data_IF_250927299698
#
_entry.id   IF_250927299698
#
_cell.length_a   1.000
_cell.length_b   1.000
_cell.length_c   1.000
_cell.angle_alpha   90.00
_cell.angle_beta   90.00
_cell.angle_gamma   90.00
#
_symmetry.space_group_name_H-M   'P 1'
#
loop_
_entity.id
_entity.type
_entity.pdbx_description
1 polymer ?
#
# COMPACT_ATOMS: atom_id res chain seq x y z
N UNK A 1 -2.78 6.69 -24.93
CA UNK A 1 -3.04 8.01 -24.40
C UNK A 1 -2.89 7.01 -22.52
N UNK A 2 -2.40 7.34 -21.93
CA UNK A 2 -2.48 7.04 -20.62
C UNK A 2 -3.43 7.55 -19.92
N UNK A 3 -4.00 6.72 -18.97
CA UNK A 3 -4.92 7.51 -17.98
C UNK A 3 -4.47 7.53 -16.85
N UNK A 4 -5.25 8.81 -16.21
CA UNK A 4 -5.10 9.56 -14.72
C UNK A 4 -5.37 8.18 -13.65
N UNK A 5 -4.17 7.75 -12.49
CA UNK A 5 -4.75 6.89 -11.67
C UNK A 5 -5.73 7.22 -11.09
N UNK A 6 -6.25 8.74 -10.39
CA UNK A 6 -7.12 9.06 -9.85
C UNK A 6 -7.94 9.28 -10.73
N UNK A 7 -8.52 8.63 -12.15
CA UNK A 7 -9.79 8.18 -12.83
C UNK A 7 -10.30 7.12 -12.26
N UNK A 8 -9.45 5.81 -11.85
CA UNK A 8 -10.47 4.37 -10.78
C UNK A 8 -10.58 5.26 -9.85
N UNK A 9 -12.19 4.22 -9.95
CA UNK A 9 -13.08 4.57 -8.69
C UNK A 9 -12.28 4.09 -7.75
N UNK A 10 -12.78 4.68 -6.84
CA UNK A 10 -11.84 4.77 -4.80
C UNK A 10 -10.41 5.71 -4.98
N UNK A 11 -10.26 5.83 -6.27
CA UNK A 11 -8.76 6.44 -6.04
C UNK A 11 -8.88 8.13 -6.23
N UNK A 12 -8.55 8.92 -5.07
CA UNK A 12 -8.73 9.96 -5.50
C UNK A 12 -7.20 11.04 -6.09
N UNK A 13 -7.17 11.87 -6.08
CA UNK A 13 -5.69 12.99 -6.79
C UNK A 13 -4.78 12.36 -5.18
N UNK A 14 -4.60 12.15 -3.89
CA UNK A 14 -4.19 11.77 -2.71
C UNK A 14 -3.42 10.57 -3.28
N UNK A 15 -3.75 9.37 -3.80
CA UNK A 15 -3.51 8.05 -3.74
C UNK A 15 -2.62 8.13 -5.62
N UNK A 16 -3.08 9.24 -6.40
CA UNK A 16 -2.61 9.35 -7.82
C UNK A 16 -0.98 9.71 -7.11
N UNK A 17 -0.52 11.13 -6.63
CA UNK A 17 0.26 11.11 -5.96
C UNK A 17 0.98 10.33 -5.14
N UNK A 18 0.88 9.60 -4.21
CA UNK A 18 1.53 8.40 -3.68
C UNK A 18 1.94 7.62 -5.04
N UNK A 19 1.51 7.39 -5.78
CA UNK A 19 1.57 6.78 -7.29
C UNK A 19 2.71 7.03 -8.13
N UNK A 20 2.39 8.08 -8.16
CA UNK A 20 3.62 9.00 -8.83
C UNK A 20 5.12 9.09 -8.00
N UNK A 21 5.25 9.31 -6.58
CA UNK A 21 6.10 9.36 -5.84
C UNK A 21 6.92 8.03 -6.13
N UNK A 22 5.97 6.77 -5.98
CA UNK A 22 6.42 5.41 -6.39
C UNK A 22 6.53 4.94 -7.85
N UNK A 23 6.84 5.59 -8.79
CA UNK A 23 7.03 5.55 -10.33
C UNK A 23 5.54 4.81 -10.68
N UNK A 24 4.38 4.91 -10.26
CA UNK A 24 3.46 4.22 -10.97
C UNK A 24 2.88 5.65 -11.83
N UNK A 25 2.91 5.63 -12.63
CA UNK A 25 2.60 7.03 -13.64
C UNK A 25 1.01 6.94 -14.62
N UNK A 26 0.56 6.26 -14.60
CA UNK A 26 -0.75 5.32 -14.93
C UNK A 26 -1.60 4.33 -14.18
N UNK A 27 -2.81 4.57 -15.11
CA UNK A 27 -3.81 3.30 -14.19
C UNK A 27 -3.23 2.05 -15.53
N UNK A 28 -3.11 2.29 -16.21
CA UNK A 28 -2.37 1.30 -17.25
C UNK A 28 -1.66 0.64 -16.43
N UNK A 29 -0.42 1.19 -16.07
CA UNK A 29 0.14 0.88 -15.02
C UNK A 29 0.29 -0.14 -13.90
N UNK A 30 -0.76 0.83 -13.00
CA UNK A 30 -1.43 0.47 -12.17
C UNK A 30 -2.23 -1.03 -12.22
N UNK A 31 -2.69 -1.55 -13.51
CA UNK A 31 -3.57 -2.28 -13.82
C UNK A 31 -2.16 -3.60 -13.65
N UNK A 32 -1.38 -3.40 -14.29
CA UNK A 32 -0.37 -4.33 -14.95
C UNK A 32 0.64 -4.98 -13.91
N UNK A 33 1.14 -3.99 -12.96
CA UNK A 33 1.97 -4.65 -11.77
C UNK A 33 0.47 -5.33 -10.97
N UNK A 34 -0.89 -4.89 -10.54
CA UNK A 34 -1.08 -5.19 -9.96
C UNK A 34 -1.49 -4.67 -8.41
N UNK A 35 -2.59 -4.77 -7.75
CA UNK A 35 -3.16 -4.38 -6.14
C UNK A 35 -1.67 -4.16 -5.14
N UNK A 36 -1.06 -6.09 -5.00
CA UNK A 36 -0.09 -5.83 -4.33
C UNK A 36 1.36 -5.33 -4.52
N UNK A 37 1.84 -5.93 -6.00
CA UNK A 37 3.02 -5.53 -5.78
C UNK A 37 2.89 -3.57 -5.61
N UNK A 38 1.76 -2.95 -6.48
CA UNK A 38 1.72 -1.59 -6.56
C UNK A 38 2.14 -0.93 -5.10
N UNK A 39 1.26 -1.91 -3.77
CA UNK A 39 0.99 -1.23 -2.73
C UNK A 39 2.71 -1.49 -2.07
N UNK A 40 3.64 -2.52 -2.08
CA UNK A 40 4.75 -2.82 -2.12
C UNK A 40 5.19 -1.38 -2.47
N UNK A 41 5.33 -1.15 -3.57
CA UNK A 41 6.26 0.22 -4.18
C UNK A 41 5.79 1.18 -3.66
N UNK A 42 4.49 1.72 -3.24
CA UNK A 42 3.77 2.92 -2.43
C UNK A 42 4.69 2.92 -1.01
N UNK A 43 4.47 1.81 -0.45
CA UNK A 43 5.15 1.75 0.96
C UNK A 43 6.57 1.63 0.81
N UNK A 44 7.59 1.14 0.13
CA UNK A 44 8.66 1.20 -0.16
C UNK A 44 9.09 2.81 -0.50
N UNK A 45 8.45 3.43 -0.85
CA UNK A 45 8.03 5.05 -1.38
C UNK A 45 7.75 6.07 -0.46
N UNK A 46 7.51 5.10 1.26
CA UNK A 46 7.45 6.06 2.21
C UNK A 46 5.87 6.10 2.38
N UNK A 47 5.12 5.40 1.96
CA UNK A 47 3.22 5.49 1.82
C UNK A 47 3.32 4.90 3.50
N UNK A 48 2.69 5.25 4.38
CA UNK A 48 2.67 4.76 5.98
C UNK A 48 1.46 2.78 5.45
N UNK A 49 2.02 2.06 6.00
CA UNK A 49 1.06 0.99 5.86
C UNK A 49 0.21 0.95 6.57
N UNK A 50 -1.18 0.84 5.41
CA UNK A 50 -2.54 1.24 5.88
C UNK A 50 -3.64 0.27 5.11
N UNK A 51 -4.27 -0.54 5.41
CA UNK A 51 -5.13 -1.77 5.33
C UNK A 51 -6.45 -1.49 4.48
N UNK A 52 -6.76 -0.23 4.74
CA UNK A 52 -8.15 0.21 4.01
C UNK A 52 -7.39 0.67 2.71
N UNK A 53 -6.48 1.27 2.71
CA UNK A 53 -6.07 1.97 1.53
C UNK A 53 -5.14 0.96 0.58
N UNK A 54 -4.84 -0.66 1.33
CA UNK A 54 -4.88 -1.32 0.74
C UNK A 54 -5.80 -2.22 -0.33
N UNK A 55 -7.54 -2.55 0.85
CA UNK A 55 -7.98 -3.29 0.16
C UNK A 55 -8.35 -2.58 -1.10
N UNK A 56 -9.00 -0.94 -0.16
CA UNK A 56 -9.34 -0.38 -1.66
C UNK A 56 -8.69 -0.85 -3.12
N UNK A 57 -7.34 -0.46 -2.91
CA UNK A 57 -6.69 -0.98 -3.93
C UNK A 57 -6.99 -2.02 -5.63
N UNK A 58 -7.35 -2.85 -4.47
CA UNK A 58 -8.08 -4.49 -5.08
C UNK A 58 -8.91 -4.14 -5.89
N UNK A 59 -10.25 -3.25 -4.73
CA UNK A 59 -11.57 -2.80 -5.41
C UNK A 59 -11.15 -1.72 -6.87
N UNK A 60 -11.02 -1.64 -6.53
CA UNK A 60 -10.61 -0.70 -7.50
C UNK A 60 -10.39 -0.88 -8.73
N UNK A 61 -8.94 -2.23 -8.47
CA UNK A 61 -8.46 -2.54 -10.09
C UNK A 61 -9.48 -3.79 -10.52
N UNK A 62 -10.36 -4.04 -10.16
CA UNK A 62 -11.99 -4.71 -10.24
C UNK A 62 -12.69 -4.14 -10.42
N UNK A 63 -12.75 -2.56 -10.51
CA UNK A 63 -14.09 -1.79 -10.70
C UNK A 63 -15.25 -1.52 -9.68
N UNK A 64 -14.96 -2.23 -8.62
CA UNK A 64 -16.34 -2.38 -7.27
C UNK A 64 -16.04 -1.21 -6.65
N UNK A 65 -17.34 -0.85 -5.68
CA UNK A 65 -17.26 -0.30 -4.82
C UNK A 65 -16.60 -0.18 -3.68
N UNK A 66 -16.04 0.19 -2.52
CA UNK A 66 -14.69 -0.26 -2.13
C UNK A 66 -15.37 -1.13 -0.91
N UNK A 67 -16.56 -0.66 -0.38
CA UNK A 67 -17.25 -1.82 0.41
C UNK A 67 -18.53 -2.86 0.32
N UNK A 68 -17.75 -3.27 -1.05
CA UNK A 68 -18.31 -4.33 -1.84
C UNK A 68 -17.17 -5.63 -1.09
N UNK A 69 -16.13 -5.31 -0.17
CA UNK A 69 -15.44 -6.28 0.31
C UNK A 69 -15.74 -6.82 1.15
N UNK A 70 -16.45 -8.24 1.02
CA UNK A 70 -16.30 -9.36 2.17
C UNK A 70 -15.97 -9.91 2.99
N UNK A 71 -16.25 -10.40 4.41
CA UNK A 71 -15.58 -10.96 5.01
C UNK A 71 -14.35 -11.98 5.06
N UNK A 72 -15.09 -13.07 4.25
CA UNK A 72 -13.79 -13.87 3.48
C UNK A 72 -12.75 -13.17 2.55
N UNK A 73 -12.60 -12.32 1.81
CA UNK A 73 -12.01 -11.47 1.06
C UNK A 73 -11.01 -10.92 2.00
N UNK A 74 -11.73 -10.18 3.26
CA UNK A 74 -11.03 -8.88 4.04
C UNK A 74 -10.06 -9.81 4.58
N UNK A 75 -10.41 -11.44 5.23
CA UNK A 75 -8.90 -11.72 5.72
C UNK A 75 -8.05 -12.12 5.30
N UNK A 76 -8.44 -12.74 3.75
CA UNK A 76 -7.29 -13.62 2.90
C UNK A 76 -6.35 -12.02 2.56
N UNK A 77 -7.01 -10.81 2.40
CA UNK A 77 -5.95 -9.62 2.24
C UNK A 77 -5.16 -9.12 3.50
N UNK A 78 -6.14 -9.26 4.56
CA UNK A 78 -5.39 -8.99 5.83
C UNK A 78 -4.22 -9.80 5.83
N UNK A 79 -4.35 -11.16 5.83
CA UNK A 79 -2.91 -11.72 5.67
C UNK A 79 -1.72 -11.34 4.85
N UNK A 80 -2.43 -11.34 4.04
CA UNK A 80 -1.32 -10.52 2.58
C UNK A 80 -1.13 -9.22 2.91
N UNK A 81 -1.71 -8.66 3.52
CA UNK A 81 -0.99 -6.93 3.81
C UNK A 81 0.15 -7.48 5.35
N UNK A 82 -0.61 -7.88 5.97
CA UNK A 82 0.23 -8.43 7.22
C UNK A 82 1.73 -8.69 6.86
N UNK A 83 1.78 -9.42 5.79
CA UNK A 83 3.02 -10.40 5.14
C UNK A 83 3.76 -8.75 4.60
N UNK A 84 3.31 -8.42 3.90
CA UNK A 84 3.52 -7.17 3.54
C UNK A 84 4.26 -6.15 4.33
N UNK A 85 3.44 -6.05 5.39
CA UNK A 85 4.14 -5.15 6.44
C UNK A 85 5.42 -6.04 7.11
N UNK A 86 5.26 -6.70 7.38
CA UNK A 86 6.85 -7.48 8.13
C UNK A 86 8.02 -6.83 7.10
N UNK A 87 7.66 -7.23 5.56
CA UNK A 87 9.04 -6.86 4.82
C UNK A 87 9.24 -5.22 4.71
N UNK A 88 8.25 -4.17 4.79
CA UNK A 88 8.68 -3.02 5.11
C UNK A 88 9.94 -2.92 5.49
N UNK A 89 10.49 -1.25 5.25
CA UNK A 89 11.81 -1.14 6.15
C UNK A 89 10.93 -0.31 7.48
N UNK A 90 11.41 -0.94 8.38
CA UNK A 90 10.99 -0.54 10.05
C UNK A 90 11.06 1.33 9.80
N UNK A 91 10.34 1.91 10.84
CA UNK A 91 10.33 3.36 9.88
C UNK A 91 11.47 3.37 11.40
N UNK A 92 12.67 4.11 10.47
CA UNK A 92 13.28 4.38 11.55
C UNK A 92 13.64 5.71 11.95
N UNK A 93 12.75 6.23 13.00
CA UNK A 93 12.75 7.05 13.96
C UNK A 93 14.34 7.27 14.59
N UNK A 94 14.35 8.76 14.58
CA UNK A 94 15.49 8.74 16.00
C UNK A 94 15.39 8.46 17.36
N UNK A 95 13.98 8.21 17.63
CA UNK A 95 13.43 7.55 18.37
C UNK A 95 14.29 6.14 18.48
N UNK A 96 13.20 5.20 17.33
CA UNK A 96 14.22 3.86 17.15
C UNK A 96 15.22 3.66 17.46
N UNK A 97 16.59 4.48 16.82
CA UNK A 97 17.59 4.24 16.97
C UNK A 97 18.38 4.34 18.41
N UNK A 98 17.18 5.28 19.14
CA UNK A 98 18.06 5.58 20.66
C UNK A 98 17.38 4.26 21.24
N UNK A 99 16.41 3.42 21.31
CA UNK A 99 15.77 2.22 21.61
C UNK A 99 16.44 1.15 21.30
N UNK A 100 17.05 0.79 19.55
CA UNK A 100 17.98 0.06 19.74
C UNK A 100 19.42 0.06 20.49
N UNK A 101 19.86 1.91 20.14
CA UNK A 101 21.18 1.80 20.62
C UNK A 101 21.52 1.48 22.88
N UNK A 102 19.57 1.56 23.42
CA UNK A 102 20.03 1.28 24.91
C UNK A 102 19.56 0.03 24.93
N UNK A 103 19.53 -1.07 23.91
CA UNK A 103 19.05 -2.06 23.80
C UNK A 103 17.61 -2.78 24.27
N UNK A 104 16.54 -2.12 24.14
CA UNK A 104 15.40 -2.46 25.01
C UNK A 104 14.68 -3.20 23.65
N UNK A 105 14.99 -3.28 22.47
CA UNK A 105 14.21 -3.68 21.19
C UNK A 105 14.60 -5.14 21.28
N UNK A 106 13.84 -6.21 20.90
CA UNK A 106 14.69 -7.52 21.01
C UNK A 106 15.63 -7.37 19.51
N UNK A 107 16.45 -8.09 19.85
CA UNK A 107 17.23 -8.98 18.76
C UNK A 107 16.92 -9.14 17.19
N UNK A 108 16.82 -9.27 16.01
CA UNK A 108 16.07 -10.31 15.19
C UNK A 108 16.74 -11.43 14.71
#
# INVERSE_FOLDING_TARGET
MTTPVSSLRNLGPAFERDCTRAGITSAEELRAIGAHAAYARLIAAGVRPHFIGYYVLHMALQGRPWNDCRRAEKVALREAFDGLKSTAPAPSSELDRILDQIGVVPRR
#
